data_IF_464212365987
#
_entry.id   IF_464212365987
#
_cell.length_a   1.000
_cell.length_b   1.000
_cell.length_c   1.000
_cell.angle_alpha   90.00
_cell.angle_beta   90.00
_cell.angle_gamma   90.00
#
_symmetry.space_group_name_H-M   'P 1'
#
loop_
_entity.id
_entity.type
_entity.pdbx_description
1 polymer ?
#
# COMPACT_ATOMS: atom_id res chain seq x y z
N UNK A 1 -1.04 4.28 -7.00
CA UNK A 1 -1.84 5.29 -6.62
C UNK A 1 -2.63 5.05 -5.76
N UNK A 2 -3.52 5.99 -5.42
CA UNK A 2 -4.73 5.28 -4.58
C UNK A 2 -5.51 7.03 -4.67
N UNK A 3 -6.73 6.40 -4.20
CA UNK A 3 -8.18 7.08 -3.80
C UNK A 3 -8.80 6.54 -2.77
N UNK A 4 -9.09 7.97 -2.17
CA UNK A 4 -10.15 7.85 -0.73
C UNK A 4 -11.13 8.13 -0.57
N UNK A 5 -12.23 7.26 -0.96
CA UNK A 5 -13.97 8.20 -0.22
C UNK A 5 -14.00 7.88 1.02
N UNK A 6 -14.15 8.65 1.87
CA UNK A 6 -14.57 8.64 3.47
C UNK A 6 -15.83 9.16 4.03
N UNK A 7 -16.50 8.60 4.88
CA UNK A 7 -17.10 9.17 5.94
C UNK A 7 -17.09 8.85 7.24
N UNK A 8 -17.70 9.40 8.28
CA UNK A 8 -17.68 9.22 9.46
C UNK A 8 -17.21 7.67 9.95
N UNK A 9 -17.77 6.68 9.20
CA UNK A 9 -17.49 5.33 9.82
C UNK A 9 -17.09 4.00 8.73
N UNK A 10 -16.79 4.34 7.26
CA UNK A 10 -16.81 4.12 6.37
C UNK A 10 -15.86 4.39 5.29
N UNK A 11 -14.85 3.81 4.79
CA UNK A 11 -13.77 4.35 3.99
C UNK A 11 -14.07 3.45 2.42
N UNK A 12 -13.80 4.09 1.22
CA UNK A 12 -13.73 3.09 -0.01
C UNK A 12 -12.51 3.60 -0.30
N UNK A 13 -11.76 2.66 -0.55
CA UNK A 13 -10.23 2.79 -0.59
C UNK A 13 -9.72 1.97 -2.31
N UNK A 14 -9.22 2.73 -2.85
CA UNK A 14 -8.48 2.07 -4.41
C UNK A 14 -7.72 2.25 -4.29
N UNK A 15 -5.93 1.22 -4.31
CA UNK A 15 -4.79 1.49 -4.20
C UNK A 15 -4.29 0.67 -5.60
N UNK A 16 -3.50 1.51 -6.40
CA UNK A 16 -2.89 0.97 -7.29
C UNK A 16 -1.62 0.99 -7.68
N UNK A 17 -0.65 -0.26 -7.96
CA UNK A 17 0.63 0.08 -8.48
C UNK A 17 1.38 -0.20 -9.95
N UNK A 18 1.58 0.08 -10.38
CA UNK A 18 2.21 -0.42 -11.65
C UNK A 18 3.53 -0.07 -11.92
N UNK A 19 3.99 -1.35 -12.18
CA UNK A 19 5.53 -1.28 -12.59
C UNK A 19 5.55 -1.93 -13.98
N UNK A 20 7.15 -1.84 -14.51
CA UNK A 20 7.47 -1.88 -15.89
C UNK A 20 8.76 -2.67 -15.66
N UNK A 21 8.59 -4.05 -16.43
CA UNK A 21 10.38 -5.30 -16.20
C UNK A 21 10.41 -5.16 -17.57
N UNK A 22 11.42 -4.56 -17.71
CA UNK A 22 11.68 -4.45 -19.01
C UNK A 22 10.64 -4.09 -20.25
N UNK A 23 11.44 -3.92 -21.72
CA UNK A 23 10.71 -3.44 -22.85
C UNK A 23 8.90 -3.65 -22.90
N UNK A 24 8.72 -5.12 -22.69
CA UNK A 24 7.44 -5.88 -22.82
C UNK A 24 6.66 -6.41 -22.46
N UNK A 25 6.92 -6.00 -20.87
CA UNK A 25 5.79 -6.62 -19.94
C UNK A 25 5.60 -5.48 -18.54
N UNK A 26 4.35 -4.85 -18.42
CA UNK A 26 3.71 -4.28 -17.38
C UNK A 26 3.00 -5.11 -16.55
N UNK A 27 3.51 -5.39 -15.08
CA UNK A 27 2.56 -5.73 -14.20
C UNK A 27 1.66 -4.26 -13.56
N UNK A 28 0.24 -4.91 -13.35
CA UNK A 28 -0.33 -3.92 -12.48
C UNK A 28 -0.93 -4.91 -11.53
N UNK A 29 -1.33 -3.99 -10.52
CA UNK A 29 -2.08 -4.33 -9.38
C UNK A 29 -2.96 -3.48 -8.53
N UNK A 30 -4.12 -3.82 -8.11
CA UNK A 30 -5.33 -2.88 -7.72
C UNK A 30 -5.66 -3.60 -6.80
N UNK A 31 -6.48 -3.11 -5.49
CA UNK A 31 -6.61 -3.36 -4.59
C UNK A 31 -7.79 -2.29 -3.96
N UNK A 32 -8.88 -2.80 -4.16
CA UNK A 32 -10.07 -2.19 -3.78
C UNK A 32 -10.92 -2.61 -2.44
N UNK A 33 -11.07 -1.68 -1.61
CA UNK A 33 -11.69 -1.90 -0.15
C UNK A 33 -12.80 -0.90 0.54
N UNK A 34 -13.27 -1.75 1.15
CA UNK A 34 -14.15 -0.99 2.00
C UNK A 34 -14.22 -1.09 3.05
N UNK A 35 -14.06 -0.05 4.29
CA UNK A 35 -13.21 -0.42 5.04
C UNK A 35 -13.97 0.17 6.13
N UNK A 36 -14.54 -0.64 7.86
CA UNK A 36 -15.10 -0.02 8.47
C UNK A 36 -14.58 0.04 9.84
N UNK A 37 -14.17 1.54 9.95
CA UNK A 37 -13.75 1.64 11.51
C UNK A 37 -14.70 0.96 12.75
N UNK A 38 -14.34 -0.11 13.54
CA UNK A 38 -14.63 -0.15 14.93
C UNK A 38 -14.17 0.64 15.91
N UNK A 39 -13.02 0.99 16.24
CA UNK A 39 -12.59 1.73 17.10
C UNK A 39 -11.58 2.54 16.61
N UNK A 40 -10.90 3.54 16.97
CA UNK A 40 -9.41 4.72 16.99
C UNK A 40 -8.69 3.78 16.49
N UNK A 41 -8.08 2.33 16.55
CA UNK A 41 -6.86 1.75 16.31
C UNK A 41 -7.35 0.44 15.56
N UNK A 42 -8.47 -0.13 15.19
CA UNK A 42 -8.98 -1.64 14.63
C UNK A 42 -9.87 -0.76 13.54
N UNK A 43 -9.64 -1.33 12.15
CA UNK A 43 -10.56 -1.31 11.29
C UNK A 43 -10.76 -2.09 10.66
N UNK A 44 -11.94 -2.88 9.82
CA UNK A 44 -12.02 -4.06 9.32
C UNK A 44 -12.39 -3.70 7.85
N UNK A 45 -12.04 -4.40 7.18
CA UNK A 45 -11.88 -4.20 5.45
C UNK A 45 -12.44 -5.66 4.89
N UNK A 46 -13.20 -5.44 3.73
CA UNK A 46 -13.72 -6.61 2.86
C UNK A 46 -13.22 -5.81 1.31
N UNK A 47 -12.84 -6.67 0.07
CA UNK A 47 -12.72 -5.45 -0.73
C UNK A 47 -12.64 -7.04 -2.16
N UNK A 48 -11.99 -6.20 -3.15
CA UNK A 48 -11.21 -7.11 -4.02
C UNK A 48 -9.90 -6.86 -4.37
N UNK A 49 -8.99 -7.54 -4.77
CA UNK A 49 -7.51 -7.49 -5.38
C UNK A 49 -7.26 -8.17 -6.42
N UNK A 50 -7.37 -7.61 -7.69
CA UNK A 50 -6.86 -7.90 -8.93
C UNK A 50 -5.54 -7.49 -9.53
N UNK A 51 -4.84 -8.52 -10.04
CA UNK A 51 -3.55 -8.50 -10.76
C UNK A 51 -3.51 -8.63 -11.88
N UNK A 52 -2.56 -8.16 -12.94
CA UNK A 52 -2.75 -8.53 -14.33
C UNK A 52 -1.04 -8.06 -14.95
N UNK A 53 -0.98 -8.82 -15.94
CA UNK A 53 -0.08 -8.70 -16.80
C UNK A 53 -0.39 -8.02 -18.24
N UNK A 54 0.07 -6.70 -18.29
CA UNK A 54 0.20 -5.77 -19.28
C UNK A 54 -1.64 -5.87 -19.24
N UNK A 55 -2.30 -6.20 -20.73
CA UNK A 55 -3.87 -5.55 -20.32
C UNK A 55 -4.75 -7.28 -19.90
N UNK A 56 -3.76 -8.37 -19.89
CA UNK A 56 -4.56 -9.52 -19.36
C UNK A 56 -4.82 -9.10 -17.74
N UNK A 57 -5.78 -9.60 -17.14
CA UNK A 57 -6.31 -9.74 -16.21
C UNK A 57 -6.13 -11.10 -15.84
N UNK A 58 -4.77 -11.19 -14.94
CA UNK A 58 -4.36 -12.47 -14.32
C UNK A 58 -4.94 -13.35 -13.38
N UNK A 59 -5.25 -12.34 -12.21
CA UNK A 59 -5.83 -12.74 -10.96
C UNK A 59 -7.03 -12.29 -10.64
N UNK A 60 -8.30 -12.49 -9.90
CA UNK A 60 -9.09 -11.31 -9.18
C UNK A 60 -9.28 -12.55 -7.74
N UNK A 61 -9.43 -11.57 -6.74
CA UNK A 61 -9.58 -12.44 -5.28
C UNK A 61 -10.41 -11.43 -4.46
N UNK A 62 -11.46 -12.21 -4.05
CA UNK A 62 -12.21 -11.18 -2.76
C UNK A 62 -10.95 -11.53 -1.58
N UNK A 63 -10.76 -10.31 -0.49
CA UNK A 63 -10.14 -9.96 0.58
C UNK A 63 -11.07 -9.83 1.48
N UNK A 64 -10.67 -10.32 2.95
CA UNK A 64 -11.16 -10.17 4.16
C UNK A 64 -9.65 -9.51 5.06
N UNK A 65 -10.16 -8.66 5.87
CA UNK A 65 -8.83 -8.32 7.10
C UNK A 65 -9.22 -7.19 7.68
N UNK A 66 -8.27 -6.84 8.21
CA UNK A 66 -8.03 -6.20 9.48
C UNK A 66 -6.93 -5.10 8.96
N UNK A 67 -7.10 -3.85 9.53
CA UNK A 67 -6.33 -2.62 9.98
C UNK A 67 -6.08 -2.44 10.90
N UNK A 68 -4.83 -2.29 11.72
CA UNK A 68 -4.46 -2.33 13.26
C UNK A 68 -3.30 -1.28 13.28
N UNK A 69 -3.65 -0.16 14.11
CA UNK A 69 -2.20 0.91 14.66
C UNK A 69 -1.41 -0.02 15.81
N UNK A 70 -0.67 -0.58 15.34
CA UNK A 70 0.29 -0.77 16.88
C UNK A 70 0.92 0.18 17.21
N UNK A 71 1.25 0.02 18.61
CA UNK A 71 2.16 0.89 19.87
C UNK A 71 3.08 1.18 18.52
N UNK A 72 3.93 2.54 18.72
CA UNK A 72 4.43 3.41 18.34
C UNK A 72 4.19 3.90 16.74
N UNK A 73 3.00 3.93 16.53
CA UNK A 73 2.51 4.25 14.92
C UNK A 73 2.81 3.58 14.50
N UNK A 74 3.11 1.96 14.86
CA UNK A 74 3.28 0.82 13.69
C UNK A 74 1.98 0.56 13.09
N UNK A 75 2.10 1.01 11.86
CA UNK A 75 0.71 0.43 11.40
C UNK A 75 0.49 -0.86 10.29
N UNK A 76 -0.02 -1.87 10.33
CA UNK A 76 -0.07 -3.42 10.32
C UNK A 76 -1.80 -3.25 9.69
N UNK A 77 -1.72 -4.38 8.61
CA UNK A 77 -2.95 -4.65 7.55
C UNK A 77 -2.53 -5.96 7.52
N UNK A 78 -3.61 -7.07 7.80
CA UNK A 78 -3.24 -8.30 7.25
C UNK A 78 -4.72 -8.42 6.61
N UNK A 79 -4.48 -9.50 5.68
CA UNK A 79 -6.01 -10.15 5.10
C UNK A 79 -5.26 -11.89 4.31
N UNK A 80 -6.61 -12.07 4.68
CA UNK A 80 -6.77 -13.61 3.93
C UNK A 80 -7.76 -13.45 2.23
N UNK A 81 -7.76 -14.23 1.96
CA UNK A 81 -8.01 -14.40 -0.07
C UNK A 81 -8.92 -15.37 0.03
N UNK A 82 -9.96 -15.15 -1.46
CA UNK A 82 -10.91 -16.24 -1.58
C UNK A 82 -9.49 -17.66 -1.84
N UNK A 83 -8.66 -17.43 -2.27
CA UNK A 83 -8.13 -18.69 -2.36
C UNK A 83 -7.27 -19.24 -1.44
N UNK A 84 -7.32 -19.12 -0.30
CA UNK A 84 -6.61 -19.28 0.89
C UNK A 84 -5.24 -18.87 0.81
N UNK A 85 -5.08 -17.85 0.33
CA UNK A 85 -4.03 -16.98 0.71
C UNK A 85 -4.05 -16.08 1.80
N UNK A 86 -2.81 -15.35 2.61
CA UNK A 86 -2.72 -14.86 3.48
C UNK A 86 -1.22 -13.36 3.32
N UNK A 87 -1.97 -12.46 3.91
CA UNK A 87 -0.89 -11.25 3.70
C UNK A 87 -0.98 -10.41 4.51
N UNK A 88 0.14 -9.96 5.30
CA UNK A 88 0.62 -9.50 6.12
C UNK A 88 1.21 -8.47 5.49
N UNK A 89 1.22 -6.89 5.87
CA UNK A 89 1.95 -5.71 5.72
C UNK A 89 1.75 -5.42 7.00
N UNK A 90 3.32 -4.53 6.75
CA UNK A 90 3.83 -3.54 8.52
C UNK A 90 4.52 -2.27 7.52
N UNK A 91 4.31 -1.62 8.09
CA UNK A 91 4.63 0.24 7.42
C UNK A 91 5.20 1.01 8.61
N UNK A 92 5.97 1.75 8.94
CA UNK A 92 6.10 2.73 9.84
C UNK A 92 7.07 4.10 8.86
N UNK A 93 6.13 5.45 9.55
CA UNK A 93 6.93 6.01 9.17
C UNK A 93 7.69 7.23 10.04
N UNK A 94 9.43 7.53 10.48
CA UNK A 94 9.59 7.81 11.01
C UNK A 94 10.09 9.92 10.27
N UNK A 95 9.59 10.65 11.30
CA UNK A 95 9.49 11.94 10.71
C UNK A 95 11.19 12.30 11.21
N UNK A 96 12.43 12.21 10.53
CA UNK A 96 13.26 12.57 10.83
C UNK A 96 13.57 14.22 11.39
N UNK A 97 12.82 15.33 10.25
CA UNK A 97 12.61 16.06 10.69
C UNK A 97 11.42 16.67 10.28
N UNK A 98 11.44 17.74 10.32
CA UNK A 98 10.00 18.57 9.87
C UNK A 98 9.74 18.68 8.20
N UNK A 99 10.66 18.44 7.37
CA UNK A 99 10.77 18.28 6.06
C UNK A 99 11.23 17.30 5.38
N UNK A 100 11.92 16.54 6.42
CA UNK A 100 12.23 14.71 5.76
C UNK A 100 11.52 13.62 6.41
N UNK A 101 10.78 12.84 5.35
CA UNK A 101 10.32 11.55 6.90
C UNK A 101 10.98 9.96 5.96
N UNK A 102 11.00 9.25 6.59
CA UNK A 102 11.40 8.27 6.26
C UNK A 102 10.44 6.69 6.20
N UNK A 103 9.74 6.51 5.54
CA UNK A 103 8.86 5.53 5.77
C UNK A 103 9.70 3.86 5.34
N UNK A 104 9.11 2.97 6.10
CA UNK A 104 9.64 1.62 6.19
C UNK A 104 8.70 0.60 6.26
N UNK A 105 8.67 -0.44 5.09
CA UNK A 105 7.07 -1.35 4.97
C UNK A 105 8.03 -2.22 4.39
N UNK A 106 7.35 -3.53 5.36
CA UNK A 106 7.79 -4.98 5.28
C UNK A 106 6.40 -6.02 4.89
N UNK A 107 6.49 -6.15 4.42
CA UNK A 107 5.45 -7.23 3.65
C UNK A 107 5.84 -9.11 3.23
N UNK A 108 4.71 -10.03 4.01
CA UNK A 108 5.01 -11.08 3.97
C UNK A 108 3.71 -11.28 2.67
N UNK A 109 3.50 -12.50 1.93
CA UNK A 109 2.84 -13.01 1.10
C UNK A 109 2.81 -14.86 1.63
N UNK A 110 1.59 -15.60 1.46
CA UNK A 110 2.13 -16.81 1.41
C UNK A 110 2.68 -17.31 0.16
N UNK A 111 2.46 -16.82 -0.96
CA UNK A 111 2.65 -16.93 -2.31
C UNK A 111 4.15 -16.36 -2.54
N UNK A 112 4.32 -15.10 -2.36
CA UNK A 112 5.42 -14.47 -2.80
C UNK A 112 6.59 -14.22 -1.60
N UNK A 113 5.67 -14.82 -0.68
CA UNK A 113 7.13 -14.81 0.07
C UNK A 113 7.37 -13.43 0.94
N UNK A 114 8.52 -12.82 1.22
CA UNK A 114 9.14 -11.27 1.83
C UNK A 114 8.98 -10.80 1.16
N UNK A 115 8.55 -9.29 0.91
CA UNK A 115 8.71 -8.05 0.69
C UNK A 115 9.50 -7.28 1.09
N UNK A 116 10.10 -5.79 1.04
CA UNK A 116 10.37 -4.88 1.83
C UNK A 116 10.40 -3.50 1.09
N UNK A 117 10.15 -2.28 1.58
CA UNK A 117 10.58 -0.98 0.69
C UNK A 117 11.38 0.07 2.11
N UNK A 118 11.62 0.56 1.43
CA UNK A 118 11.76 1.99 2.36
C UNK A 118 11.16 3.06 1.64
N UNK A 119 11.08 4.28 1.61
CA UNK A 119 10.65 5.49 1.15
C UNK A 119 11.33 6.62 1.65
N UNK A 120 12.11 7.89 1.22
CA UNK A 120 12.44 8.97 1.73
C UNK A 120 11.50 10.20 0.82
N UNK A 121 11.13 11.03 1.98
CA UNK A 121 10.37 12.02 1.45
C UNK A 121 10.53 13.54 1.87
N UNK A 122 10.85 14.29 0.97
CA UNK A 122 11.43 15.39 0.93
C UNK A 122 10.54 16.16 0.94
N UNK A 123 10.25 17.29 1.67
CA UNK A 123 8.87 18.45 1.56
C UNK A 123 10.04 19.77 0.77
N UNK A 124 9.47 19.76 -0.20
CA UNK A 124 10.17 21.29 -0.57
C UNK A 124 9.25 22.42 -0.81
N UNK A 125 8.43 21.67 -0.47
CA UNK A 125 7.07 23.57 -0.17
C UNK A 125 5.85 22.94 0.38
N UNK A 126 4.93 23.61 0.76
CA UNK A 126 3.84 23.35 1.66
C UNK A 126 2.78 22.09 1.40
N UNK A 127 2.77 21.90 -0.17
CA UNK A 127 2.09 21.19 -1.05
C UNK A 127 2.62 19.99 -2.42
N UNK A 128 4.05 20.41 -2.03
CA UNK A 128 4.76 19.66 -2.88
C UNK A 128 6.49 18.94 -2.39
N UNK A 129 6.33 17.54 -2.67
CA UNK A 129 7.29 16.70 -1.75
C UNK A 129 8.08 15.87 -3.00
N UNK A 130 9.16 15.91 -2.98
CA UNK A 130 10.66 14.72 -3.29
C UNK A 130 10.46 13.02 -2.95
N UNK A 131 10.07 12.40 -3.63
CA UNK A 131 10.14 11.12 -3.01
C UNK A 131 11.07 9.98 -3.49
N UNK A 132 11.88 9.77 -2.74
CA UNK A 132 12.76 8.43 -3.49
C UNK A 132 12.34 7.15 -2.90
N UNK A 133 12.07 5.88 -3.64
CA UNK A 133 11.60 4.50 -3.11
C UNK A 133 12.49 3.81 -3.23
N UNK A 134 12.96 2.86 -2.93
CA UNK A 134 13.29 1.33 -2.77
C UNK A 134 12.35 0.37 -2.60
N UNK A 135 12.09 -0.72 -3.52
CA UNK A 135 11.44 -1.74 -3.15
C UNK A 135 12.31 -3.03 -3.43
N UNK A 136 11.93 -3.96 -2.77
CA UNK A 136 13.09 -5.48 -3.22
C UNK A 136 13.03 -6.12 -4.27
N UNK A 137 11.40 -5.85 -4.88
CA UNK A 137 11.18 -6.20 -6.45
C UNK A 137 11.34 -5.67 -7.24
N UNK A 138 10.99 -4.41 -7.00
CA UNK A 138 11.14 -3.22 -7.92
C UNK A 138 12.45 -2.00 -7.90
N UNK A 139 13.07 -2.53 -7.48
CA UNK A 139 14.34 -1.56 -7.26
C UNK A 139 14.05 -0.11 -6.93
N UNK A 140 15.02 0.60 -7.56
CA UNK A 140 14.66 2.09 -6.86
C UNK A 140 13.52 2.85 -8.11
N UNK A 141 13.00 3.64 -7.52
CA UNK A 141 12.15 4.86 -8.05
C UNK A 141 11.88 5.91 -7.54
N UNK A 142 11.59 7.04 -8.22
CA UNK A 142 11.67 8.20 -7.79
C UNK A 142 9.99 9.35 -8.11
N UNK A 143 9.98 10.48 -7.43
CA UNK A 143 9.10 11.34 -7.90
C UNK A 143 8.79 12.29 -7.60
N UNK A 144 7.49 12.97 -7.48
CA UNK A 144 6.96 13.99 -6.79
C UNK A 144 5.44 13.89 -6.66
N UNK A 145 5.11 14.40 -5.35
CA UNK A 145 3.88 14.43 -4.68
C UNK A 145 3.46 15.56 -4.47
N UNK A 146 2.28 15.81 -4.98
CA UNK A 146 1.69 17.40 -4.71
C UNK A 146 -0.19 16.77 -3.78
N UNK A 147 0.03 17.39 -2.98
CA UNK A 147 -1.54 17.51 -2.43
C UNK A 147 -1.96 19.21 -2.64
N UNK A 148 -3.37 19.00 -3.07
CA UNK A 148 -4.25 19.72 -3.20
C UNK A 148 -5.27 20.16 -2.04
#
# INVERSE_FOLDING_TARGET
GYLILANTRNILTAEWEWGWQGVDKSEWETLFTWDRYINRFFTLFAGAYLQGVSRDLDENRAVLGLRYLLPLNLESRTWIDSDGGARIHLEKTFELTPRLALRGEAEYDTRHRWASGAALTYLIHRDVSLVGRWHSDFGFGGGLQIRF
#
